data_IF_981556549840
#
_entry.id   IF_981556549840
#
_cell.length_a   1.000
_cell.length_b   1.000
_cell.length_c   1.000
_cell.angle_alpha   90.00
_cell.angle_beta   90.00
_cell.angle_gamma   90.00
#
_symmetry.space_group_name_H-M   'P 1'
#
loop_
_entity.id
_entity.type
_entity.pdbx_description
1 polymer ?
#
# COMPACT_ATOMS: atom_id res chain seq x y z
N UNK A 1 14.63 -1.77 4.06
CA UNK A 1 13.99 -1.17 4.97
C UNK A 1 14.96 -0.64 6.28
N UNK A 2 14.73 0.33 6.75
CA UNK A 2 15.51 1.28 7.84
C UNK A 2 14.81 1.48 8.64
N UNK A 3 13.95 1.08 10.09
CA UNK A 3 13.56 1.32 11.29
C UNK A 3 14.22 2.17 12.23
N UNK A 4 13.82 3.29 12.85
CA UNK A 4 14.24 3.49 14.13
C UNK A 4 13.20 3.53 14.81
N UNK A 5 13.62 3.35 16.40
CA UNK A 5 12.46 3.63 17.50
C UNK A 5 13.16 4.44 18.69
N UNK A 6 12.52 5.34 19.20
CA UNK A 6 13.73 6.10 20.28
C UNK A 6 12.69 6.77 21.30
N UNK A 7 13.15 6.71 22.29
CA UNK A 7 12.11 6.92 23.70
C UNK A 7 12.87 8.75 23.78
N UNK A 8 11.68 9.21 23.77
CA UNK A 8 11.74 10.65 24.16
C UNK A 8 11.72 10.99 25.40
N UNK A 9 11.00 10.56 25.99
CA UNK A 9 10.48 10.15 27.35
C UNK A 9 9.75 8.84 28.31
N UNK A 10 9.52 8.73 29.63
CA UNK A 10 8.87 7.98 29.91
C UNK A 10 7.52 7.90 29.41
N UNK A 11 6.96 8.57 28.32
CA UNK A 11 5.58 8.56 27.94
C UNK A 11 5.44 8.77 26.94
N UNK A 12 6.53 9.38 26.10
CA UNK A 12 6.70 9.54 24.27
C UNK A 12 7.43 8.70 23.58
N UNK A 13 7.45 7.80 22.59
CA UNK A 13 7.88 6.97 21.47
C UNK A 13 7.87 7.37 20.49
N UNK A 14 9.08 7.82 19.33
CA UNK A 14 8.60 8.34 18.27
C UNK A 14 9.33 7.30 17.65
N UNK A 15 8.12 6.78 16.32
CA UNK A 15 8.95 5.91 15.49
C UNK A 15 9.20 6.55 13.94
N UNK A 16 10.70 6.01 13.59
CA UNK A 16 10.23 6.69 11.92
C UNK A 16 10.81 5.09 10.84
N UNK A 17 10.32 4.96 9.67
CA UNK A 17 10.54 4.29 8.69
C UNK A 17 10.92 4.57 7.44
N UNK A 18 12.10 4.42 7.13
CA UNK A 18 12.31 4.49 5.58
C UNK A 18 12.52 2.91 4.72
N UNK A 19 11.49 2.96 3.78
CA UNK A 19 11.76 2.04 2.96
C UNK A 19 11.87 1.98 1.45
N UNK A 20 12.83 1.49 0.80
CA UNK A 20 12.96 1.43 -0.78
C UNK A 20 12.72 0.10 -1.32
N UNK A 21 11.70 0.24 -2.66
CA UNK A 21 11.08 -1.09 -3.31
C UNK A 21 11.73 -1.41 -4.59
N UNK A 22 12.80 -1.86 -5.29
CA UNK A 22 12.78 -2.07 -6.52
C UNK A 22 11.77 -2.78 -7.66
N UNK A 23 10.69 -1.62 -7.85
CA UNK A 23 9.99 -2.42 -8.67
C UNK A 23 10.26 -2.15 -9.80
N UNK A 24 11.59 -1.51 -10.53
CA UNK A 24 12.20 -1.84 -12.01
C UNK A 24 12.39 -3.09 -12.30
N UNK A 25 12.87 -4.04 -11.14
CA UNK A 25 12.84 -5.63 -11.29
C UNK A 25 11.77 -6.33 -11.93
N UNK A 26 10.67 -5.97 -12.25
CA UNK A 26 9.82 -6.03 -12.18
C UNK A 26 9.24 -5.70 -13.85
N UNK A 27 9.50 -5.50 -14.98
CA UNK A 27 9.51 -4.71 -16.23
C UNK A 27 7.95 -5.27 -17.07
N UNK A 28 7.54 -6.94 -16.63
CA UNK A 28 6.29 -7.53 -17.26
C UNK A 28 5.77 -8.52 -16.13
N UNK A 29 4.60 -8.79 -16.83
CA UNK A 29 3.79 -9.84 -16.17
C UNK A 29 3.43 -10.47 -18.10
N UNK A 30 3.92 -11.87 -17.58
CA UNK A 30 3.03 -12.63 -18.65
C UNK A 30 2.09 -13.91 -18.13
N UNK A 31 1.04 -13.42 -18.91
CA UNK A 31 0.09 -14.25 -18.23
C UNK A 31 0.05 -15.58 -19.62
N UNK A 32 0.16 -16.71 -19.12
CA UNK A 32 -0.08 -18.24 -19.96
C UNK A 32 -1.11 -18.87 -19.69
N UNK A 33 -1.41 -19.14 -20.73
CA UNK A 33 -2.48 -20.72 -20.81
C UNK A 33 -2.03 -21.41 -20.30
N UNK A 34 -2.66 -22.10 -19.31
CA UNK A 34 -2.11 -23.79 -18.69
C UNK A 34 -2.90 -25.02 -18.99
N UNK A 35 -4.00 -24.41 -19.62
CA UNK A 35 -5.19 -25.99 -20.40
C UNK A 35 -5.99 -24.83 -21.71
N UNK A 36 -6.55 -26.40 -22.20
CA UNK A 36 -7.17 -26.21 -24.20
C UNK A 36 -6.04 -26.55 -24.71
N UNK A 37 -6.79 -25.85 -26.14
CA UNK A 37 -5.53 -26.17 -27.01
C UNK A 37 -4.68 -25.19 -27.38
N UNK A 38 -5.20 -23.92 -26.54
CA UNK A 38 -4.29 -23.05 -26.85
C UNK A 38 -2.85 -23.05 -25.55
N UNK A 39 -2.85 -24.16 -24.82
CA UNK A 39 -1.74 -24.53 -24.18
C UNK A 39 -0.65 -23.93 -24.33
N UNK A 40 -0.05 -23.05 -22.98
CA UNK A 40 1.67 -22.87 -23.36
C UNK A 40 1.72 -21.66 -24.12
N UNK A 41 0.39 -20.86 -24.45
CA UNK A 41 0.48 -19.63 -25.28
C UNK A 41 0.31 -18.63 -24.58
N UNK A 42 0.49 -17.27 -24.63
CA UNK A 42 0.63 -16.14 -23.80
C UNK A 42 -0.84 -15.82 -23.94
N UNK A 43 -1.65 -15.49 -23.16
CA UNK A 43 -2.93 -15.42 -22.95
C UNK A 43 -3.05 -13.48 -22.91
N UNK A 44 -1.76 -12.89 -22.36
CA UNK A 44 -1.85 -11.46 -22.14
C UNK A 44 -0.58 -11.25 -21.54
N UNK A 45 -0.10 -9.82 -21.63
CA UNK A 45 1.60 -8.90 -21.95
C UNK A 45 0.74 -7.88 -21.22
N UNK A 46 1.12 -7.49 -19.91
CA UNK A 46 1.27 -6.93 -18.58
C UNK A 46 2.27 -6.14 -18.83
N UNK A 47 2.84 -5.02 -19.49
CA UNK A 47 3.95 -4.07 -19.54
C UNK A 47 3.71 -2.93 -18.22
N UNK A 48 4.42 -3.42 -17.18
CA UNK A 48 4.34 -2.30 -16.08
C UNK A 48 5.53 -1.08 -16.43
N UNK A 49 6.55 -1.49 -16.83
CA UNK A 49 7.53 -0.09 -16.56
C UNK A 49 7.44 0.71 -15.64
N UNK A 50 7.60 0.00 -14.47
CA UNK A 50 7.60 0.41 -13.06
C UNK A 50 8.98 1.24 -12.85
N UNK A 51 8.76 2.27 -11.64
CA UNK A 51 10.00 3.04 -10.76
C UNK A 51 10.36 2.31 -9.85
N UNK A 52 11.02 2.37 -9.28
CA UNK A 52 11.56 2.19 -7.70
C UNK A 52 11.35 3.00 -6.68
N UNK A 53 10.93 2.76 -5.86
CA UNK A 53 10.02 4.01 -5.03
C UNK A 53 9.97 3.71 -3.21
N UNK A 54 10.00 5.06 -3.08
CA UNK A 54 10.17 5.24 -1.58
C UNK A 54 8.88 5.18 -0.51
N UNK A 55 9.14 4.65 0.86
CA UNK A 55 8.05 4.66 1.30
C UNK A 55 8.38 5.57 2.85
N UNK A 56 7.79 6.67 3.33
CA UNK A 56 8.67 7.36 4.55
C UNK A 56 7.25 6.74 5.66
N UNK A 57 7.14 6.13 6.41
CA UNK A 57 6.64 6.67 7.70
C UNK A 57 7.22 7.16 9.15
N UNK A 58 6.30 8.09 9.69
CA UNK A 58 6.55 8.70 10.97
C UNK A 58 5.26 7.74 12.14
N UNK A 59 5.28 7.56 13.12
CA UNK A 59 4.39 7.60 14.23
C UNK A 59 4.88 7.90 15.91
N UNK A 60 4.22 8.45 16.77
CA UNK A 60 4.46 7.90 18.23
C UNK A 60 3.21 7.30 18.75
N UNK A 61 4.02 6.93 19.63
CA UNK A 61 3.36 6.13 20.63
C UNK A 61 3.14 6.91 21.80
N UNK A 62 1.73 7.49 22.61
CA UNK A 62 1.62 8.14 23.62
C UNK A 62 1.05 7.83 24.93
N UNK A 63 2.36 6.87 26.08
CA UNK A 63 1.47 6.71 26.96
C UNK A 63 0.62 7.67 28.03
N UNK A 64 -0.35 7.02 28.08
CA UNK A 64 -1.55 8.43 28.68
C UNK A 64 -1.16 8.01 30.21
N UNK A 65 -1.63 6.70 30.42
CA UNK A 65 -1.46 5.69 31.58
C UNK A 65 -0.83 4.16 31.77
N UNK A 66 -0.70 3.57 33.22
CA UNK A 66 -0.52 2.22 32.73
C UNK A 66 -1.57 1.45 32.01
N UNK A 67 -2.44 1.84 32.06
CA UNK A 67 -3.60 0.90 31.30
C UNK A 67 -4.11 1.39 29.25
N UNK A 68 -3.54 2.99 29.83
CA UNK A 68 -3.76 3.34 27.97
C UNK A 68 -2.36 3.94 27.49
N UNK A 69 -2.69 3.58 26.27
CA UNK A 69 -1.64 4.20 25.18
C UNK A 69 -1.97 4.09 24.06
N UNK A 70 -2.17 5.56 23.61
CA UNK A 70 -2.13 5.90 22.32
C UNK A 70 -1.39 6.15 21.39
N UNK A 71 -1.85 5.31 19.72
CA UNK A 71 -0.71 5.45 18.98
C UNK A 71 -0.98 6.29 17.49
N UNK A 72 -0.06 7.42 16.84
CA UNK A 72 -0.49 7.89 15.62
C UNK A 72 0.52 7.44 14.71
N UNK A 73 0.32 7.57 13.20
CA UNK A 73 0.75 7.70 12.51
C UNK A 73 0.66 8.81 11.06
N UNK A 74 1.39 9.11 10.60
CA UNK A 74 1.50 8.88 8.92
C UNK A 74 2.67 8.49 7.95
N UNK A 75 1.88 8.27 7.04
CA UNK A 75 3.34 7.34 5.77
C UNK A 75 2.51 8.36 4.43
N UNK A 76 3.65 8.28 3.76
CA UNK A 76 3.84 8.41 2.14
C UNK A 76 4.38 7.61 1.62
N UNK A 77 3.46 7.33 1.00
CA UNK A 77 3.99 6.09 -0.10
C UNK A 77 4.08 6.14 -1.75
N UNK A 78 5.21 6.25 -2.29
CA UNK A 78 5.62 6.52 -3.64
C UNK A 78 4.91 5.75 -4.82
N UNK A 79 4.24 5.77 -5.77
CA UNK A 79 3.75 4.86 -6.55
C UNK A 79 4.47 4.52 -7.62
N UNK A 80 4.99 3.52 -7.98
CA UNK A 80 5.39 2.96 -8.93
C UNK A 80 5.40 3.57 -10.16
N UNK A 81 4.05 3.32 -10.61
CA UNK A 81 3.61 3.90 -11.87
C UNK A 81 3.71 5.08 -12.65
N UNK A 82 4.92 5.43 -13.44
CA UNK A 82 5.52 6.15 -13.85
C UNK A 82 4.80 7.37 -14.76
N UNK A 83 3.80 6.45 -14.97
CA UNK A 83 3.13 7.98 -16.41
C UNK A 83 1.66 7.27 -16.38
N UNK A 84 0.32 8.12 -16.78
CA UNK A 84 -0.81 7.87 -17.48
C UNK A 84 -1.04 6.70 -18.70
N UNK A 85 -0.10 6.48 -19.16
CA UNK A 85 0.31 5.71 -20.74
C UNK A 85 0.60 4.04 -19.85
N UNK A 86 1.16 4.52 -18.97
CA UNK A 86 1.81 3.17 -18.76
C UNK A 86 1.28 2.72 -17.76
N UNK A 87 0.02 2.91 -16.97
CA UNK A 87 -1.02 2.65 -16.04
C UNK A 87 -1.73 1.48 -16.30
N UNK A 88 -2.02 1.10 -15.62
CA UNK A 88 -2.50 -0.65 -16.08
C UNK A 88 -3.98 0.01 -15.36
N UNK A 89 -5.03 -0.91 -16.14
CA UNK A 89 -6.27 -0.67 -16.17
C UNK A 89 -7.16 -0.89 -15.11
N UNK A 90 -6.34 -2.12 -14.53
CA UNK A 90 -6.95 -3.34 -13.63
C UNK A 90 -5.83 -2.22 -12.13
N UNK A 91 -4.84 -2.34 -12.04
CA UNK A 91 -4.39 -1.39 -10.96
C UNK A 91 -4.37 0.33 -11.36
N UNK A 92 -5.40 1.01 -10.99
CA UNK A 92 -5.23 2.38 -10.89
C UNK A 92 -4.65 2.38 -9.35
N UNK A 93 -3.23 2.75 -9.28
CA UNK A 93 -2.08 3.22 -8.49
C UNK A 93 -1.79 4.47 -8.74
N UNK A 94 -1.72 5.57 -7.46
CA UNK A 94 -0.65 6.52 -7.46
C UNK A 94 -0.49 6.90 -6.00
N UNK A 95 0.42 7.91 -5.82
CA UNK A 95 0.56 8.20 -4.59
C UNK A 95 -0.31 8.71 -3.35
N UNK A 96 0.28 7.84 -2.13
CA UNK A 96 -0.83 7.66 -1.19
C UNK A 96 -0.30 8.02 0.19
N UNK A 97 -1.27 8.79 0.92
CA UNK A 97 -1.21 9.37 2.09
C UNK A 97 -1.41 8.26 3.03
N UNK A 98 -1.10 7.90 4.07
CA UNK A 98 -1.99 7.20 5.57
C UNK A 98 -1.87 8.38 6.49
N UNK A 99 -3.30 8.17 7.15
CA UNK A 99 -3.25 8.90 8.28
C UNK A 99 -3.54 7.89 9.24
N UNK A 100 -3.35 7.27 10.18
CA UNK A 100 -3.57 6.46 11.41
C UNK A 100 -3.69 6.52 13.03
N UNK A 101 -4.60 6.02 13.33
CA UNK A 101 -4.65 6.39 14.94
C UNK A 101 -4.84 4.95 15.81
N UNK A 102 -4.31 4.19 16.78
CA UNK A 102 -4.83 3.30 17.08
C UNK A 102 -4.54 3.73 18.92
N UNK A 103 -5.84 2.52 19.66
CA UNK A 103 -5.37 2.32 20.77
C UNK A 103 -5.11 1.11 21.50
N UNK A 104 -4.14 1.21 23.10
CA UNK A 104 -4.03 -0.34 23.52
C UNK A 104 -5.12 0.09 24.61
N UNK A 105 -5.77 -0.57 25.02
CA UNK A 105 -5.85 -1.01 26.64
C UNK A 105 -5.78 -1.88 27.44
N UNK A 106 -5.17 -2.11 28.50
CA UNK A 106 -4.44 -2.92 29.40
C UNK A 106 -5.16 -2.99 30.64
N UNK A 107 -5.92 -3.49 30.90
CA UNK A 107 -7.06 -3.59 32.22
C UNK A 107 -6.50 -4.15 33.11
N UNK A 108 -6.05 -5.34 32.96
CA UNK A 108 -4.83 -5.91 34.01
C UNK A 108 -3.92 -6.33 33.13
N UNK A 109 -2.42 -7.19 33.69
CA UNK A 109 -1.35 -7.42 33.15
C UNK A 109 -1.38 -8.79 32.06
N UNK A 110 -2.66 -9.52 32.30
CA UNK A 110 -2.79 -10.43 31.06
C UNK A 110 -4.06 -10.36 30.31
N UNK A 111 -4.23 -9.42 30.15
CA UNK A 111 -5.03 -8.83 29.25
C UNK A 111 -5.18 -7.67 27.80
N UNK A 112 -5.07 -7.57 26.84
CA UNK A 112 -4.56 -6.16 26.15
C UNK A 112 -5.94 -6.12 24.88
N UNK A 113 -6.27 -5.05 24.81
CA UNK A 113 -7.28 -4.91 23.71
C UNK A 113 -6.62 -3.67 22.95
N UNK A 114 -6.17 -4.16 21.32
CA UNK A 114 -5.38 -3.30 20.38
C UNK A 114 -6.53 -2.45 19.83
N UNK A 115 -6.83 -1.15 19.00
CA UNK A 115 -7.96 -0.84 18.62
C UNK A 115 -7.24 -0.22 17.30
N UNK A 116 -7.32 -0.21 16.37
CA UNK A 116 -6.62 0.78 14.88
C UNK A 116 -7.49 0.74 14.03
N UNK A 117 -7.34 2.02 13.49
CA UNK A 117 -8.26 2.89 12.38
C UNK A 117 -7.04 3.98 11.24
N UNK A 118 -6.90 3.18 10.32
CA UNK A 118 -6.56 4.26 9.03
C UNK A 118 -7.48 4.92 7.90
N UNK A 119 -6.62 5.80 7.70
CA UNK A 119 -7.17 6.28 6.24
C UNK A 119 -6.62 6.38 5.28
N UNK A 120 -6.73 5.84 3.81
CA UNK A 120 -5.89 5.63 3.11
C UNK A 120 -6.07 6.94 2.38
N UNK A 121 -6.05 7.91 1.71
CA UNK A 121 -5.78 8.79 0.67
C UNK A 121 -4.88 8.54 -1.09
N UNK A 122 -5.76 8.06 -1.66
CA UNK A 122 -5.11 7.91 -3.09
C UNK A 122 -4.90 8.89 -4.28
N UNK A 123 -3.95 9.69 -4.41
CA UNK A 123 -4.15 10.59 -5.12
C UNK A 123 -4.57 10.72 -6.54
N UNK A 124 -5.42 11.71 -7.33
CA UNK A 124 -6.38 11.38 -8.21
C UNK A 124 -5.61 10.89 -9.23
N UNK A 125 -5.60 10.09 -9.93
CA UNK A 125 -5.28 8.79 -11.15
C UNK A 125 -6.04 9.56 -12.06
N UNK A 126 -5.16 9.82 -13.28
CA UNK A 126 -5.37 9.85 -14.62
C UNK A 126 -4.93 8.39 -15.21
N UNK A 127 -5.98 7.86 -16.56
CA UNK A 127 -5.59 7.00 -17.03
C UNK A 127 -5.58 7.80 -18.92
N UNK A 128 -4.26 7.01 -19.70
CA UNK A 128 -4.98 7.10 -20.97
C UNK A 128 -4.06 6.23 -21.54
N UNK A 129 -4.49 5.17 -21.77
CA UNK A 129 -4.04 3.86 -22.31
C UNK A 129 -3.99 3.41 -23.42
N UNK A 130 -3.61 3.38 -24.74
CA UNK A 130 -3.59 2.59 -25.55
C UNK A 130 -3.79 0.68 -25.15
N UNK A 131 -4.64 0.54 -25.22
CA UNK A 131 -4.77 -0.87 -24.90
C UNK A 131 -4.38 -1.91 -26.23
N UNK A 132 -3.21 -2.20 -26.04
CA UNK A 132 -2.66 -3.97 -27.47
C UNK A 132 -3.20 -4.99 -26.86
N UNK A 133 -3.62 -5.27 -27.87
CA UNK A 133 -3.80 -6.91 -27.80
C UNK A 133 -2.42 -7.61 -28.72
N UNK A 134 -1.14 -7.33 -27.92
CA UNK A 134 0.05 -7.84 -28.43
C UNK A 134 -0.25 -9.30 -29.52
N UNK A 135 -0.72 -9.91 -28.62
CA UNK A 135 -1.34 -11.57 -29.51
C UNK A 135 -2.29 -11.49 -30.40
N UNK A 136 -2.72 -10.81 -30.75
CA UNK A 136 -4.00 -10.01 -31.93
C UNK A 136 -3.75 -9.38 -33.13
N UNK A 137 -2.57 -8.54 -32.84
CA UNK A 137 -2.10 -7.56 -33.95
C UNK A 137 -2.53 -6.37 -33.77
N UNK A 138 -4.05 -6.04 -33.16
CA UNK A 138 -4.61 -4.48 -33.42
C UNK A 138 -5.02 -4.24 -32.25
N UNK A 139 -4.92 -2.82 -32.11
CA UNK A 139 -5.53 -1.91 -31.36
C UNK A 139 -6.79 -2.18 -31.13
N UNK A 140 -6.97 -2.51 -29.26
CA UNK A 140 -7.97 -3.27 -28.81
C UNK A 140 -8.64 -1.12 -28.09
N UNK A 141 -8.30 -0.11 -28.77
CA UNK A 141 -8.62 1.34 -28.42
C UNK A 141 -8.30 1.71 -26.93
N UNK A 142 -8.49 2.91 -26.93
CA UNK A 142 -8.10 3.63 -26.02
C UNK A 142 -8.26 4.02 -24.63
N UNK A 143 -7.82 3.77 -23.67
CA UNK A 143 -8.66 3.89 -22.30
C UNK A 143 -8.51 4.89 -21.23
N UNK A 144 -9.53 6.30 -21.48
CA UNK A 144 -8.96 7.54 -20.79
C UNK A 144 -10.15 7.76 -19.62
N UNK A 145 -9.33 7.86 -18.28
CA UNK A 145 -10.29 8.42 -17.45
C UNK A 145 -9.50 8.84 -16.28
N UNK A 146 -10.49 9.10 -15.09
CA UNK A 146 -10.15 9.68 -13.86
C UNK A 146 -10.10 8.36 -12.83
N UNK A 147 -9.33 7.93 -11.71
CA UNK A 147 -9.72 7.52 -10.55
C UNK A 147 -9.43 8.36 -9.36
N UNK A 148 -10.57 8.07 -8.45
CA UNK A 148 -10.92 9.10 -7.23
C UNK A 148 -10.74 7.84 -6.33
N UNK A 149 -9.88 7.61 -5.34
CA UNK A 149 -10.31 6.19 -4.18
C UNK A 149 -9.45 7.12 -2.40
N UNK A 150 -10.27 6.47 -1.67
CA UNK A 150 -9.85 6.55 -0.45
C UNK A 150 -10.50 5.08 0.30
N UNK A 151 -9.76 4.99 1.15
CA UNK A 151 -9.80 3.37 1.87
C UNK A 151 -10.13 3.88 3.29
N UNK A 152 -10.94 3.51 4.28
CA UNK A 152 -10.82 2.98 5.68
C UNK A 152 -10.60 1.98 6.05
N UNK A 153 -10.02 1.70 7.09
CA UNK A 153 -9.45 0.13 7.33
C UNK A 153 -9.56 0.20 8.99
N UNK A 154 -10.36 -1.05 9.42
CA UNK A 154 -10.53 -0.58 10.98
C UNK A 154 -9.71 -1.98 11.68
N UNK A 155 -9.52 -2.47 12.42
CA UNK A 155 -8.94 -2.96 13.36
C UNK A 155 -8.95 -3.37 14.73
N UNK A 156 -8.73 -4.70 15.20
CA UNK A 156 -8.92 -5.14 16.51
C UNK A 156 -8.44 -6.20 16.61
N UNK A 157 -7.87 -6.35 17.95
CA UNK A 157 -6.90 -7.47 18.71
C UNK A 157 -7.60 -7.71 20.10
N UNK A 158 -7.38 -8.85 20.31
CA UNK A 158 -7.74 -8.87 22.09
C UNK A 158 -6.60 -10.17 22.11
N UNK A 159 -5.75 -9.66 23.09
CA UNK A 159 -4.37 -10.62 23.21
C UNK A 159 -5.03 -11.23 25.16
N UNK A 160 -4.89 -12.68 25.23
CA UNK A 160 -4.78 -13.13 26.67
C UNK A 160 -3.83 -13.70 27.08
N UNK A 161 -3.16 -13.82 28.25
CA UNK A 161 -2.13 -14.63 28.78
C UNK A 161 -2.96 -15.25 29.51
N UNK A 162 -2.16 -16.69 29.89
CA UNK A 162 -3.00 -17.77 31.09
C UNK A 162 -1.65 -18.38 31.92
#
# INVERSE_FOLDING_TARGET
IISVAQNLSNRWEMLGDLSWTGWSSIPKFDLIRTSGVLNGTQAQRLDTNFRDTWRIALGANYKYNDQWKLKYGIAYDQTPVKRSETRLVQLPDNDRLWLSFGTQWMPNKGSRLDLGLAYLYVRDTKINKLVNTASQGYEAGRVTGKYDGSLWVFGAQYSQAF
#
